data_IF_707081039472
#
_entry.id   IF_707081039472
#
_cell.length_a   1.000
_cell.length_b   1.000
_cell.length_c   1.000
_cell.angle_alpha   90.00
_cell.angle_beta   90.00
_cell.angle_gamma   90.00
#
_symmetry.space_group_name_H-M   'P 1'
#
loop_
_entity.id
_entity.type
_entity.pdbx_description
1 polymer ?
#
# COMPACT_ATOMS: atom_id res chain seq x y z
N UNK A 1 26.59 -18.60 60.19
CA UNK A 1 26.09 -19.03 58.94
C UNK A 1 25.04 -18.14 59.03
N UNK A 2 24.76 -17.64 57.79
CA UNK A 2 23.63 -16.92 57.40
C UNK A 2 23.13 -16.89 55.91
N UNK A 3 21.87 -17.27 55.84
CA UNK A 3 21.95 -17.87 54.01
C UNK A 3 21.37 -16.34 53.57
N UNK A 4 21.57 -15.95 52.58
CA UNK A 4 20.64 -14.91 51.88
C UNK A 4 20.15 -15.71 50.74
N UNK A 5 18.88 -15.94 50.89
CA UNK A 5 18.35 -16.24 49.71
C UNK A 5 18.00 -14.67 48.65
N UNK A 6 18.43 -14.99 47.50
CA UNK A 6 18.22 -14.05 46.46
C UNK A 6 16.66 -14.18 45.56
N UNK A 7 15.64 -13.75 45.79
CA UNK A 7 14.38 -13.66 45.16
C UNK A 7 14.86 -12.82 43.66
N UNK A 8 14.95 -13.54 42.70
CA UNK A 8 15.16 -13.40 41.22
C UNK A 8 13.63 -13.09 40.86
N UNK A 9 13.27 -11.47 40.80
CA UNK A 9 12.10 -10.98 40.01
C UNK A 9 12.12 -11.38 38.46
N UNK A 10 11.89 -12.16 38.00
CA UNK A 10 11.60 -12.87 36.16
C UNK A 10 11.38 -11.67 35.76
N UNK A 11 12.15 -10.04 35.51
CA UNK A 11 11.30 -8.98 34.56
C UNK A 11 10.95 -9.84 33.05
N UNK A 12 9.66 -9.27 32.72
CA UNK A 12 9.01 -9.79 31.57
C UNK A 12 9.44 -8.43 30.59
N UNK A 13 10.25 -8.74 29.97
CA UNK A 13 11.27 -7.36 29.04
C UNK A 13 9.72 -7.75 27.68
N UNK A 14 8.87 -7.02 27.67
CA UNK A 14 7.99 -6.37 26.77
C UNK A 14 8.84 -6.27 25.95
N UNK A 15 9.49 -6.86 24.57
CA UNK A 15 9.62 -6.74 23.67
C UNK A 15 9.02 -5.14 22.83
N UNK A 16 9.80 -4.24 22.74
CA UNK A 16 9.23 -3.71 21.71
C UNK A 16 9.40 -3.73 20.72
N UNK A 17 7.75 -3.67 20.20
CA UNK A 17 6.96 -3.70 18.54
C UNK A 17 8.41 -2.87 18.00
N UNK A 18 9.61 -3.43 17.57
CA UNK A 18 9.92 -2.68 16.62
C UNK A 18 9.36 -1.94 15.79
N UNK A 19 9.61 -0.89 15.40
CA UNK A 19 8.89 -0.25 14.18
C UNK A 19 9.59 -1.30 12.76
N UNK A 20 8.42 -1.75 11.90
CA UNK A 20 9.03 -2.57 11.32
C UNK A 20 9.68 -1.31 9.98
N UNK A 21 10.96 -2.54 9.92
CA UNK A 21 11.93 -1.68 9.12
C UNK A 21 11.82 -0.94 7.81
N UNK A 22 11.59 -0.23 7.44
CA UNK A 22 11.04 0.49 6.24
C UNK A 22 11.78 -0.25 4.97
N UNK A 23 12.55 -0.79 4.75
CA UNK A 23 13.14 -1.60 3.76
C UNK A 23 12.71 -3.36 3.23
N UNK A 24 12.24 -3.43 4.90
CA UNK A 24 12.14 -5.13 4.64
C UNK A 24 10.65 -5.47 4.25
N UNK A 25 10.46 -6.05 3.11
CA UNK A 25 9.60 -6.45 2.08
C UNK A 25 8.74 -7.61 2.96
N UNK A 26 7.39 -6.93 2.94
CA UNK A 26 6.19 -7.67 4.09
C UNK A 26 6.07 -9.19 3.58
N UNK A 27 6.32 -10.09 4.85
CA UNK A 27 5.97 -11.01 5.01
C UNK A 27 4.23 -11.44 4.56
N UNK A 28 3.61 -12.97 5.14
CA UNK A 28 2.39 -13.76 4.71
C UNK A 28 2.43 -13.73 6.61
N UNK A 29 1.42 -13.21 6.79
CA UNK A 29 1.41 -13.11 8.81
C UNK A 29 2.26 -11.94 9.30
N UNK A 30 2.85 -10.88 8.93
CA UNK A 30 3.53 -9.84 9.00
C UNK A 30 2.03 -8.58 9.24
N UNK A 31 2.34 -7.66 10.21
CA UNK A 31 1.50 -6.45 10.48
C UNK A 31 1.42 -5.66 9.25
N UNK A 32 0.34 -5.03 8.59
CA UNK A 32 -0.14 -4.24 7.54
C UNK A 32 -0.58 -3.15 8.13
N UNK A 33 -0.44 -2.32 9.02
CA UNK A 33 -1.19 -1.10 9.54
C UNK A 33 -1.39 0.05 8.97
N UNK A 34 0.00 0.39 7.99
CA UNK A 34 0.51 1.00 7.11
C UNK A 34 -0.41 1.23 5.80
N UNK A 35 -0.83 0.43 5.37
CA UNK A 35 -1.09 -0.22 4.21
C UNK A 35 -2.69 -0.07 3.46
N UNK A 36 -3.49 0.06 4.40
CA UNK A 36 -4.97 0.15 4.49
C UNK A 36 -5.57 -1.22 4.48
N UNK A 37 -6.98 -1.12 4.84
CA UNK A 37 -7.29 -2.64 4.44
C UNK A 37 -7.77 -2.83 2.79
N UNK A 38 -7.32 -4.13 2.61
CA UNK A 38 -7.34 -4.34 1.08
C UNK A 38 -6.83 -4.12 0.01
N UNK A 39 -5.56 -3.22 0.43
CA UNK A 39 -4.50 -2.89 -0.29
C UNK A 39 -3.45 -4.16 -0.55
N UNK A 40 -3.03 -4.08 -1.25
CA UNK A 40 -2.50 -5.26 -2.40
C UNK A 40 -0.50 -4.70 -2.20
N UNK A 41 0.01 -5.86 -2.13
CA UNK A 41 1.74 -5.50 -2.46
C UNK A 41 2.25 -6.61 -2.98
N UNK A 42 3.40 -6.50 -3.85
CA UNK A 42 4.36 -7.44 -3.86
C UNK A 42 4.82 -8.38 -3.13
N UNK A 43 5.02 -9.46 -2.51
CA UNK A 43 5.89 -10.24 -1.72
C UNK A 43 6.88 -10.53 -1.51
N UNK A 44 7.48 -10.14 -3.58
CA UNK A 44 8.91 -9.74 -4.16
C UNK A 44 8.78 -8.63 -5.04
N UNK A 45 9.20 -7.92 -5.79
CA UNK A 45 9.37 -7.11 -6.89
C UNK A 45 9.09 -8.22 -7.80
N UNK A 46 8.16 -8.00 -9.01
CA UNK A 46 7.61 -8.34 -9.99
C UNK A 46 9.37 -8.59 -10.95
N UNK A 47 9.30 -9.65 -11.70
CA UNK A 47 10.48 -9.75 -12.43
C UNK A 47 10.00 -10.43 -13.40
N UNK A 48 10.02 -10.06 -14.78
CA UNK A 48 9.58 -10.49 -15.78
C UNK A 48 7.67 -10.95 -16.14
N UNK A 49 7.79 -11.99 -16.49
CA UNK A 49 5.69 -11.86 -16.74
C UNK A 49 5.20 -12.95 -16.20
N UNK A 50 5.95 -13.37 -14.98
CA UNK A 50 4.88 -14.28 -14.40
C UNK A 50 4.25 -13.61 -13.40
N UNK A 51 3.07 -14.37 -12.86
CA UNK A 51 2.23 -14.05 -12.01
C UNK A 51 3.00 -13.60 -10.77
N UNK A 52 2.95 -12.46 -9.89
CA UNK A 52 3.58 -12.08 -8.38
C UNK A 52 2.91 -12.89 -7.22
N UNK A 53 4.04 -12.73 -6.92
CA UNK A 53 3.49 -13.41 -5.49
C UNK A 53 2.49 -12.31 -4.53
N UNK A 54 1.70 -12.22 -4.21
CA UNK A 54 0.88 -10.87 -3.94
C UNK A 54 0.60 -11.28 -2.16
N UNK A 55 0.53 -10.48 -1.45
CA UNK A 55 0.08 -10.05 -0.36
C UNK A 55 -1.03 -8.81 -0.24
N UNK A 56 -2.32 -9.55 0.47
CA UNK A 56 -3.89 -8.69 0.62
C UNK A 56 -3.41 -8.31 2.29
N UNK A 57 -3.78 -6.55 2.61
CA UNK A 57 -3.74 -6.39 4.13
C UNK A 57 -5.24 -6.99 4.27
N UNK A 58 -5.48 -7.79 5.31
CA UNK A 58 -6.42 -7.92 6.07
C UNK A 58 -6.96 -7.80 6.98
N UNK A 59 -7.50 -7.51 7.82
CA UNK A 59 -8.39 -7.13 9.33
C UNK A 59 -8.82 -5.91 9.02
N UNK A 60 -9.03 -5.73 10.95
CA UNK A 60 -9.63 -3.91 11.03
C UNK A 60 -8.13 -3.69 12.29
N UNK A 61 -8.45 -3.99 13.87
CA UNK A 61 -7.47 -4.44 14.74
C UNK A 61 -6.68 -5.42 14.51
N UNK A 62 -4.95 -4.98 14.33
CA UNK A 62 -4.20 -6.28 13.97
C UNK A 62 -4.43 -6.30 12.99
N UNK A 63 -3.76 -5.69 12.16
CA UNK A 63 -4.56 -5.94 10.38
C UNK A 63 -2.76 -7.29 10.02
N UNK A 64 -3.22 -7.50 9.35
CA UNK A 64 -1.98 -8.74 9.19
C UNK A 64 -2.20 -8.92 7.69
N UNK A 65 -0.76 -9.00 6.49
CA UNK A 65 -0.78 -9.51 5.19
C UNK A 65 -0.50 -10.62 5.23
N UNK A 66 -1.83 -10.69 4.12
CA UNK A 66 -2.17 -12.92 3.73
C UNK A 66 -1.59 -12.70 2.49
N UNK A 67 -1.22 -13.89 2.25
CA UNK A 67 -0.47 -13.96 0.84
C UNK A 67 -2.25 -15.02 0.32
N UNK A 68 -2.10 -14.10 -1.58
CA UNK A 68 -3.03 -15.03 -2.09
C UNK A 68 -2.41 -15.46 -3.60
N UNK A 69 -3.06 -15.91 -4.27
CA UNK A 69 -2.54 -16.01 -5.65
C UNK A 69 -2.08 -15.69 -6.02
N UNK A 70 -3.13 -14.24 -6.56
CA UNK A 70 -2.68 -13.77 -7.73
C UNK A 70 -2.97 -12.21 -7.25
N UNK A 71 -2.59 -11.23 -8.09
CA UNK A 71 -3.24 -10.14 -7.93
C UNK A 71 -4.59 -9.34 -8.27
N UNK A 72 -5.10 -9.18 -7.55
CA UNK A 72 -6.86 -8.84 -7.36
C UNK A 72 -6.87 -7.62 -8.55
N UNK A 73 -7.46 -7.99 -9.55
CA UNK A 73 -7.57 -6.93 -10.69
C UNK A 73 -8.99 -6.43 -11.03
N UNK A 74 -9.07 -5.07 -11.30
CA UNK A 74 -8.09 -3.84 -11.29
C UNK A 74 -7.72 -3.59 -9.36
N UNK A 75 -6.49 -3.28 -9.47
CA UNK A 75 -5.80 -2.74 -8.14
C UNK A 75 -6.43 -1.73 -7.77
N UNK A 76 -7.59 -1.63 -6.46
CA UNK A 76 -7.70 -0.32 -5.70
C UNK A 76 -6.99 0.37 -4.98
N UNK A 77 -6.26 -0.07 -4.59
CA UNK A 77 -4.99 -0.08 -3.58
C UNK A 77 -4.27 -0.82 -3.29
N UNK A 78 -3.27 -0.19 -3.32
CA UNK A 78 -1.88 -0.94 -3.66
C UNK A 78 -1.04 0.14 -2.62
N UNK A 79 0.34 -1.27 -1.86
CA UNK A 79 1.47 -0.59 -1.36
C UNK A 79 2.66 -1.08 -1.30
N UNK A 80 3.53 0.39 -1.48
CA UNK A 80 4.96 -0.14 -1.93
C UNK A 80 5.94 0.11 -0.40
N UNK A 81 6.62 -0.62 -0.43
CA UNK A 81 7.60 -0.62 0.97
C UNK A 81 9.15 -0.12 0.33
N UNK A 82 9.30 0.69 -0.17
CA UNK A 82 10.52 1.26 -0.69
C UNK A 82 11.13 0.85 -2.08
N UNK A 83 11.05 -0.29 -2.00
CA UNK A 83 11.63 -0.78 -3.43
C UNK A 83 10.70 -0.26 -4.77
N UNK A 84 10.91 0.12 -5.97
CA UNK A 84 10.40 -0.10 -7.14
C UNK A 84 9.16 -1.24 -7.18
N UNK A 85 8.06 -0.81 -7.46
CA UNK A 85 7.08 -1.96 -7.62
C UNK A 85 6.44 -1.62 -9.36
N UNK A 86 6.45 -2.39 -9.93
CA UNK A 86 5.94 -2.10 -11.32
C UNK A 86 3.90 -2.91 -11.80
N UNK A 87 2.84 -1.71 -11.78
CA UNK A 87 1.76 -2.26 -12.07
C UNK A 87 1.40 -2.00 -13.70
N UNK A 88 1.04 -2.72 -14.42
CA UNK A 88 0.70 -2.56 -15.96
C UNK A 88 -1.09 -2.43 -16.04
N UNK A 89 -0.90 -2.24 -17.45
CA UNK A 89 -2.48 -1.69 -18.21
C UNK A 89 -3.59 -2.42 -17.50
N UNK A 90 -3.14 -4.08 -18.03
CA UNK A 90 -3.73 -5.07 -17.34
C UNK A 90 -4.32 -5.43 -15.37
N UNK A 91 -3.72 -4.48 -14.87
CA UNK A 91 -3.41 -4.43 -13.01
C UNK A 91 -4.09 -3.42 -12.67
N UNK A 92 -4.69 -2.54 -13.61
CA UNK A 92 -5.48 -1.15 -13.00
C UNK A 92 -6.30 -0.94 -14.24
N UNK A 93 -7.37 0.19 -13.39
CA UNK A 93 -8.17 0.82 -14.76
C UNK A 93 -7.05 2.30 -15.24
N UNK A 94 -6.96 2.23 -16.61
CA UNK A 94 -6.25 3.63 -17.48
C UNK A 94 -7.50 4.50 -17.14
N UNK A 95 -7.26 5.66 -17.21
CA UNK A 95 -7.86 6.77 -17.10
C UNK A 95 -8.22 7.45 -15.60
N UNK A 96 -8.02 6.29 -14.57
CA UNK A 96 -8.38 6.90 -13.61
C UNK A 96 -7.61 7.96 -12.26
N UNK A 97 -7.77 8.34 -11.79
CA UNK A 97 -7.28 9.08 -11.08
C UNK A 97 -6.47 8.50 -9.34
N UNK A 98 -5.11 8.83 -9.18
CA UNK A 98 -4.53 7.83 -7.90
C UNK A 98 -3.52 9.05 -7.07
N UNK A 99 -4.08 8.69 -5.90
CA UNK A 99 -3.11 9.44 -4.98
C UNK A 99 -2.31 9.03 -4.32
N UNK A 100 -1.16 9.19 -4.05
CA UNK A 100 0.11 8.89 -3.37
C UNK A 100 0.23 9.47 -2.01
N UNK A 101 -0.02 8.39 -0.78
CA UNK A 101 0.46 8.90 0.34
C UNK A 101 1.50 8.31 1.12
N UNK A 102 2.65 9.46 1.51
CA UNK A 102 3.65 8.16 2.53
C UNK A 102 2.90 7.44 3.67
N UNK A 103 3.54 6.89 3.71
CA UNK A 103 3.22 5.97 5.37
C UNK A 103 3.79 6.50 6.71
N UNK A 104 4.56 7.39 6.23
CA UNK A 104 5.14 7.95 7.38
C UNK A 104 5.69 9.54 6.93
N UNK A 105 5.28 10.34 7.68
CA UNK A 105 5.62 12.01 7.74
C UNK A 105 6.60 12.33 6.85
N UNK A 106 8.22 11.29 7.15
CA UNK A 106 9.17 11.82 5.79
C UNK A 106 9.30 10.77 4.77
N UNK A 107 8.01 9.80 4.65
CA UNK A 107 8.66 9.23 3.15
C UNK A 107 7.89 10.05 2.04
N UNK A 108 8.45 10.09 1.14
CA UNK A 108 8.72 10.18 -0.53
C UNK A 108 8.29 9.38 -1.00
N UNK A 109 7.11 9.44 -1.52
CA UNK A 109 6.46 8.81 -2.74
C UNK A 109 6.68 9.36 -4.27
N UNK A 110 6.94 8.51 -5.12
CA UNK A 110 7.44 8.40 -7.12
C UNK A 110 6.78 8.01 -7.44
N UNK A 111 5.61 8.12 -8.31
CA UNK A 111 5.05 7.30 -9.17
C UNK A 111 5.93 7.95 -10.51
N UNK A 112 6.34 6.72 -11.42
CA UNK A 112 6.84 7.15 -13.04
C UNK A 112 5.87 6.30 -13.72
N UNK A 113 5.38 7.23 -14.69
CA UNK A 113 4.44 6.61 -15.86
C UNK A 113 4.62 6.56 -17.36
N UNK A 114 5.06 5.34 -17.66
CA UNK A 114 5.94 5.29 -19.23
C UNK A 114 5.06 4.88 -19.93
N UNK A 115 4.80 5.37 -21.67
CA UNK A 115 4.02 5.04 -22.33
C UNK A 115 3.85 4.55 -23.89
N UNK A 116 3.36 3.78 -24.53
CA UNK A 116 2.88 2.70 -25.10
C UNK A 116 3.50 3.61 -26.79
N UNK A 117 3.04 5.23 -26.67
CA UNK A 117 3.54 5.94 -27.94
C UNK A 117 4.34 6.45 -27.80
N UNK A 118 5.78 6.18 -26.90
CA UNK A 118 7.22 5.89 -27.01
C UNK A 118 7.19 7.60 -26.66
N UNK A 119 6.11 8.38 -25.49
CA UNK A 119 6.92 9.95 -25.48
C UNK A 119 7.18 9.92 -24.31
N UNK A 120 8.13 10.74 -23.62
CA UNK A 120 8.78 10.90 -22.31
C UNK A 120 7.92 10.00 -21.48
N UNK A 121 8.63 9.72 -20.28
CA UNK A 121 7.87 9.00 -18.76
C UNK A 121 7.13 10.21 -18.38
N UNK A 122 6.41 10.44 -17.74
CA UNK A 122 5.84 11.43 -16.97
C UNK A 122 6.13 10.67 -15.36
N UNK A 123 6.49 11.62 -14.65
CA UNK A 123 7.10 11.64 -13.07
C UNK A 123 6.35 12.61 -12.13
N UNK A 124 5.64 11.77 -11.01
CA UNK A 124 5.55 12.83 -10.15
C UNK A 124 6.10 12.46 -8.85
N UNK A 125 5.76 13.23 -7.69
CA UNK A 125 6.27 12.88 -6.52
C UNK A 125 5.41 14.13 -5.60
N UNK A 126 5.44 13.43 -4.26
CA UNK A 126 4.75 14.29 -3.21
C UNK A 126 6.40 15.09 -2.51
N UNK A 127 6.17 16.34 -2.65
CA UNK A 127 6.77 16.46 -1.33
C UNK A 127 6.84 16.06 0.41
N UNK A 128 7.78 15.98 1.26
CA UNK A 128 7.43 15.07 2.59
C UNK A 128 6.25 15.49 2.73
N UNK A 129 5.69 14.58 3.25
CA UNK A 129 4.47 13.98 4.20
C UNK A 129 3.39 14.65 3.39
N UNK A 130 3.05 14.98 1.59
CA UNK A 130 2.19 15.41 1.21
C UNK A 130 1.52 14.91 0.41
N UNK A 131 0.56 14.70 0.11
CA UNK A 131 -0.84 14.63 -1.17
C UNK A 131 -0.37 14.27 -2.06
N UNK A 132 -0.25 14.02 -3.40
CA UNK A 132 -0.78 14.10 -4.64
C UNK A 132 -1.07 13.45 -5.44
N UNK A 133 -1.95 13.78 -6.60
CA UNK A 133 -2.70 12.87 -7.28
C UNK A 133 -2.17 13.02 -8.76
N UNK A 134 -2.20 12.25 -9.49
CA UNK A 134 -1.69 11.76 -10.71
C UNK A 134 -3.02 10.98 -11.92
N UNK A 135 -2.89 11.43 -12.99
CA UNK A 135 -3.98 10.53 -13.80
C UNK A 135 -3.18 9.54 -14.52
N UNK A 136 -3.54 8.30 -14.49
CA UNK A 136 -3.06 7.05 -15.17
C UNK A 136 -4.00 7.15 -16.50
N UNK A 137 -2.33 7.38 -17.66
CA UNK A 137 -2.69 7.50 -18.87
C UNK A 137 -3.71 6.73 -19.66
N UNK A 138 -4.18 6.46 -20.58
CA UNK A 138 -4.86 5.69 -21.56
C UNK A 138 -4.23 4.80 -22.60
N UNK A 139 -2.76 5.74 -22.65
CA UNK A 139 -1.56 5.30 -23.40
C UNK A 139 -0.46 4.67 -22.31
N UNK A 140 -0.69 4.83 -21.23
CA UNK A 140 0.16 3.80 -20.19
C UNK A 140 0.65 2.87 -20.59
N UNK A 141 2.01 2.67 -20.87
CA UNK A 141 2.86 1.13 -20.61
C UNK A 141 3.36 0.36 -19.23
N UNK A 142 3.50 1.06 -18.46
CA UNK A 142 4.02 0.70 -16.97
C UNK A 142 3.63 1.96 -16.39
N UNK A 143 3.43 1.80 -14.78
CA UNK A 143 3.39 2.20 -13.88
C UNK A 143 4.49 2.01 -13.00
N UNK A 144 5.46 2.60 -12.74
CA UNK A 144 6.66 2.22 -11.52
C UNK A 144 6.10 3.05 -10.39
N UNK A 145 5.48 2.59 -9.20
CA UNK A 145 5.55 2.94 -7.81
C UNK A 145 6.98 3.10 -6.59
N UNK A 146 7.53 3.88 -6.24
CA UNK A 146 8.61 3.90 -5.28
C UNK A 146 8.34 4.39 -3.70
N UNK A 147 8.85 4.15 -2.85
CA UNK A 147 8.92 4.73 -1.56
C UNK A 147 7.58 3.36 -0.61
N UNK A 148 7.76 3.92 0.72
CA UNK A 148 6.95 3.87 1.53
C UNK A 148 5.15 4.26 1.32
N UNK A 149 4.89 3.98 0.82
CA UNK A 149 3.51 4.75 0.37
C UNK A 149 2.28 4.16 0.27
N UNK A 150 1.41 4.47 0.02
CA UNK A 150 0.24 3.62 0.00
C UNK A 150 -0.72 4.65 -1.23
N UNK A 151 -0.97 3.90 -1.98
CA UNK A 151 -1.31 4.05 -3.29
C UNK A 151 -3.12 4.10 -3.61
N UNK A 152 -3.70 4.90 -3.93
CA UNK A 152 -4.93 4.72 -3.72
C UNK A 152 -5.74 5.08 -5.07
N UNK A 153 -7.07 4.65 -5.35
CA UNK A 153 -7.46 5.15 -6.66
C UNK A 153 -8.48 6.71 -5.98
N UNK A 154 -7.83 8.05 -6.13
CA UNK A 154 -8.19 9.41 -5.57
C UNK A 154 -9.94 9.66 -5.91
N UNK A 155 -10.31 9.50 -4.70
CA UNK A 155 -11.77 10.14 -4.75
C UNK A 155 -12.02 11.58 -5.27
N UNK A 156 -11.12 12.41 -5.02
CA UNK A 156 -10.95 13.59 -5.65
C UNK A 156 -10.15 13.72 -6.80
N UNK A 157 -10.64 12.73 -7.91
CA UNK A 157 -9.99 13.20 -9.58
C UNK A 157 -8.34 13.84 -9.19
N UNK A 158 -8.61 13.79 -8.58
CA UNK A 158 -6.57 14.23 -8.79
C UNK A 158 -6.37 15.94 -8.28
N UNK A 159 -7.56 16.03 -7.31
CA UNK A 159 -7.53 17.46 -6.57
C UNK A 159 -6.68 17.30 -5.20
N UNK A 160 -5.64 17.94 -5.16
CA UNK A 160 -4.78 18.45 -3.84
C UNK A 160 -5.50 18.59 -2.65
N UNK A 161 -5.57 17.64 -1.71
CA UNK A 161 -6.52 18.17 -0.26
C UNK A 161 -7.24 16.77 0.56
N UNK A 162 -7.66 16.73 1.64
CA UNK A 162 -8.37 15.62 1.97
C UNK A 162 -9.58 16.15 1.84
N UNK A 163 -9.98 15.21 0.67
CA UNK A 163 -11.30 15.11 0.30
C UNK A 163 -12.49 14.56 1.22
N UNK A 164 -12.78 15.05 2.11
CA UNK A 164 -13.76 14.71 2.99
C UNK A 164 -15.02 13.83 2.78
N UNK A 165 -14.76 12.83 1.31
CA UNK A 165 -15.65 11.92 0.83
C UNK A 165 -15.14 11.14 1.87
N UNK A 166 -15.47 10.41 2.76
CA UNK A 166 -15.65 8.64 2.77
C UNK A 166 -15.96 8.16 1.34
N UNK A 167 -14.62 7.23 0.86
CA UNK A 167 -15.24 6.01 -0.02
C UNK A 167 -15.92 5.42 0.76
N UNK A 168 -17.59 5.34 -0.07
CA UNK A 168 -18.64 4.62 -0.26
C UNK A 168 -18.56 3.86 -1.53
N UNK A 169 -18.30 2.65 -0.79
CA UNK A 169 -18.03 1.44 -1.89
C UNK A 169 -19.64 1.42 -2.60
N UNK A 170 -19.32 1.30 -3.72
CA UNK A 170 -20.85 0.98 -4.46
C UNK A 170 -21.15 -0.37 -3.80
N UNK A 171 -22.48 -0.24 -3.66
CA UNK A 171 -23.65 -1.50 -2.74
C UNK A 171 -23.94 -2.15 -3.63
N UNK A 172 -23.19 -3.12 -3.72
CA UNK A 172 -23.52 -4.63 -4.60
C UNK A 172 -25.14 -4.86 -3.93
N UNK A 173 -25.83 -4.38 -3.63
CA UNK A 173 -27.25 -5.46 -3.22
C UNK A 173 -28.11 -4.91 -2.56
N UNK A 174 -28.99 -4.11 -3.30
CA UNK A 174 -30.47 -3.69 -2.10
C UNK A 174 -30.48 -4.94 -1.49
N UNK A 175 -31.04 -4.07 0.06
CA UNK A 175 -31.53 -4.57 1.35
C UNK A 175 -31.93 -3.86 2.57
N UNK A 176 -32.71 -3.08 2.01
CA UNK A 176 -33.45 -2.27 2.84
C UNK A 176 -33.78 -3.35 4.09
N UNK A 177 -33.22 -3.19 5.22
CA UNK A 177 -33.88 -3.98 6.49
C UNK A 177 -34.76 -2.38 7.23
N UNK A 178 -35.79 -2.42 7.20
CA UNK A 178 -36.50 -1.26 7.78
C UNK A 178 -36.31 -2.48 9.46
N UNK A 179 -36.29 -1.87 10.57
CA UNK A 179 -36.79 -2.18 11.80
C UNK A 179 -36.33 -0.53 12.77
#
# INVERSE_FOLDING_TARGET
MATFAATVVATLLVAPVGSADPAVQPKDGAPCDAADPDSQTFAKPRSGTAEPEVLLCVGFQGRRWQRIDRLQRPVHSFYTYGPTETLYPGDVNLGDWWDGVGSTTDAICVAEQSFSDGRPSEIKTNNVGQYFGFKLSPEMASLSLKGNCRWVISPCNGKPGPCTARYVPPTIGSRERDT
#
